data_IF_612661775516
#
_entry.id   IF_612661775516
#
_cell.length_a   1.000
_cell.length_b   1.000
_cell.length_c   1.000
_cell.angle_alpha   90.00
_cell.angle_beta   90.00
_cell.angle_gamma   90.00
#
_symmetry.space_group_name_H-M   'P 1'
#
loop_
_entity.id
_entity.type
_entity.pdbx_description
1 polymer ?
#
# COMPACT_ATOMS: atom_id res chain seq x y z
N UNK A 1 -15.40 -1.81 0.75
CA UNK A 1 -15.61 -2.92 0.79
C UNK A 1 -14.01 -3.89 0.36
N UNK A 2 -14.05 -4.68 0.35
CA UNK A 2 -11.94 -5.07 -0.14
C UNK A 2 -11.73 -4.57 -1.50
N UNK A 3 -12.57 -4.59 -2.39
CA UNK A 3 -12.10 -4.67 -3.92
C UNK A 3 -11.95 -3.27 -3.92
N UNK A 4 -12.75 -2.40 -3.13
CA UNK A 4 -12.88 -0.66 -3.44
C UNK A 4 -10.98 -0.13 -2.94
N UNK A 5 -10.52 -1.11 -1.44
CA UNK A 5 -9.41 -0.78 -0.83
C UNK A 5 -8.87 -1.45 -1.98
N UNK A 6 -8.40 -2.41 -2.69
CA UNK A 6 -7.45 -3.02 -3.32
C UNK A 6 -7.21 -1.63 -4.34
N UNK A 7 -8.73 -1.28 -5.04
CA UNK A 7 -7.78 -0.07 -6.15
C UNK A 7 -7.49 0.78 -5.51
N UNK A 8 -7.96 1.36 -4.93
CA UNK A 8 -7.19 2.56 -4.05
C UNK A 8 -5.67 2.47 -3.92
N UNK A 9 -5.46 1.14 -3.60
CA UNK A 9 -4.39 0.92 -3.01
C UNK A 9 -3.25 1.13 -4.44
N UNK A 10 -3.98 0.75 -5.38
CA UNK A 10 -3.50 0.00 -6.50
C UNK A 10 -3.48 1.56 -7.16
N UNK A 11 -4.04 2.74 -7.07
CA UNK A 11 -3.99 3.74 -7.86
C UNK A 11 -2.84 4.42 -7.24
N UNK A 12 -2.66 4.36 -5.56
CA UNK A 12 -1.66 5.53 -4.96
C UNK A 12 -0.43 5.16 -5.11
N UNK A 13 -0.55 3.28 -5.58
CA UNK A 13 0.91 3.10 -6.05
C UNK A 13 1.73 3.22 -7.00
N UNK A 14 0.64 3.30 -8.11
CA UNK A 14 0.90 3.51 -9.26
C UNK A 14 0.95 4.99 -9.53
N UNK A 15 0.93 5.90 -8.90
CA UNK A 15 0.83 7.22 -8.77
C UNK A 15 2.23 7.45 -8.16
N UNK A 16 2.81 7.09 -7.10
CA UNK A 16 3.27 7.26 -6.29
C UNK A 16 4.68 7.38 -7.32
N UNK A 17 4.71 5.71 -7.74
CA UNK A 17 5.68 5.20 -8.04
C UNK A 17 5.96 5.25 -9.82
N UNK A 18 5.02 5.86 -10.39
CA UNK A 18 4.79 6.40 -11.38
C UNK A 18 4.92 5.25 -12.48
N UNK A 19 3.92 4.51 -12.24
CA UNK A 19 3.98 3.60 -13.34
C UNK A 19 2.54 2.99 -13.18
N UNK A 20 2.89 2.31 -14.43
CA UNK A 20 1.14 1.84 -15.01
C UNK A 20 0.52 0.98 -13.70
N UNK A 21 -0.67 1.32 -13.49
CA UNK A 21 -1.93 0.36 -12.99
C UNK A 21 -2.08 -1.21 -13.20
N UNK A 22 -1.37 -1.64 -14.59
CA UNK A 22 -1.27 -3.14 -15.09
C UNK A 22 -0.23 -3.60 -14.64
N UNK A 23 0.89 -2.85 -13.87
CA UNK A 23 1.86 -3.77 -13.41
C UNK A 23 1.91 -3.93 -12.08
N UNK A 24 0.91 -3.45 -11.17
CA UNK A 24 0.45 -3.37 -10.15
C UNK A 24 -0.38 -4.59 -9.54
N UNK A 25 0.33 -5.27 -9.77
CA UNK A 25 -0.44 -6.94 -9.08
C UNK A 25 -0.37 -7.57 -7.96
N UNK A 26 -0.84 -7.95 -7.41
CA UNK A 26 -0.39 -8.71 -5.86
C UNK A 26 0.66 -9.69 -5.97
N UNK A 27 1.37 -9.81 -6.52
CA UNK A 27 2.15 -10.33 -6.24
C UNK A 27 3.77 -9.70 -6.78
N UNK A 28 3.61 -8.16 -7.45
CA UNK A 28 4.83 -7.34 -7.64
C UNK A 28 5.49 -6.89 -6.43
N UNK A 29 6.66 -7.18 -7.10
CA UNK A 29 7.36 -6.74 -5.27
C UNK A 29 7.73 -5.15 -5.18
N UNK A 30 7.61 -4.73 -3.99
CA UNK A 30 7.01 -3.18 -4.53
C UNK A 30 8.95 -2.44 -4.66
N UNK A 31 9.89 -2.97 -3.76
CA UNK A 31 11.42 -2.33 -4.56
C UNK A 31 11.57 -3.40 -5.78
N UNK A 32 11.75 -4.34 -6.01
CA UNK A 32 12.36 -4.92 -7.25
C UNK A 32 11.83 -4.72 -8.25
N UNK A 33 9.83 -4.58 -8.42
CA UNK A 33 9.34 -4.93 -9.48
C UNK A 33 8.80 -3.57 -10.05
N UNK A 34 8.59 -2.76 -8.53
CA UNK A 34 7.55 -1.45 -8.87
C UNK A 34 8.50 0.06 -8.52
N UNK A 35 9.72 -0.47 -8.06
CA UNK A 35 11.07 0.85 -7.76
C UNK A 35 11.21 1.60 -6.60
N UNK A 36 10.55 0.95 -5.57
CA UNK A 36 10.40 1.98 -5.15
C UNK A 36 11.24 1.75 -3.75
N UNK A 37 11.09 2.93 -3.09
CA UNK A 37 12.79 3.24 -1.90
C UNK A 37 12.15 3.69 -0.60
N UNK A 38 12.65 4.16 0.31
CA UNK A 38 12.39 4.40 1.62
C UNK A 38 11.08 5.28 1.83
N UNK A 39 11.68 6.49 1.01
CA UNK A 39 10.94 7.74 0.79
C UNK A 39 9.82 7.39 0.21
N UNK A 40 9.70 6.56 -1.05
CA UNK A 40 8.57 6.23 -1.38
C UNK A 40 7.78 5.51 -0.53
N UNK A 41 7.98 4.73 0.53
CA UNK A 41 7.19 4.29 1.17
C UNK A 41 6.54 4.77 2.02
N UNK A 42 7.36 5.83 2.65
CA UNK A 42 6.74 7.04 3.47
C UNK A 42 5.36 7.78 3.20
N UNK A 43 5.85 8.30 1.55
CA UNK A 43 4.80 8.87 0.91
C UNK A 43 3.32 7.97 0.62
N UNK A 44 3.43 6.72 0.27
CA UNK A 44 2.87 5.87 0.24
C UNK A 44 1.87 5.82 1.30
N UNK A 45 2.34 4.83 2.59
CA UNK A 45 1.78 5.43 3.76
C UNK A 45 1.06 6.40 4.29
N UNK A 46 1.24 7.72 4.32
CA UNK A 46 0.92 9.11 4.21
C UNK A 46 -0.62 9.10 3.54
N UNK A 47 -0.19 9.08 2.43
CA UNK A 47 -1.07 8.94 1.38
C UNK A 47 -2.39 7.88 2.06
N UNK A 48 -2.22 6.76 2.04
CA UNK A 48 -2.86 5.42 2.59
C UNK A 48 -3.58 6.09 3.96
N UNK A 49 -2.71 6.59 4.59
CA UNK A 49 -3.35 6.93 6.07
C UNK A 49 -4.16 7.77 5.73
N UNK A 50 -4.56 9.27 4.68
CA UNK A 50 -5.11 10.13 4.65
C UNK A 50 -6.88 9.34 3.95
N UNK A 51 -6.76 8.81 2.50
CA UNK A 51 -7.66 8.47 2.03
C UNK A 51 -8.39 7.86 2.82
N UNK A 52 -7.92 6.59 3.60
CA UNK A 52 -8.63 5.44 4.15
C UNK A 52 -8.78 6.10 5.81
N UNK A 53 -8.17 7.21 6.02
CA UNK A 53 -8.49 7.48 7.90
C UNK A 53 -7.66 6.67 8.79
N UNK A 54 -6.85 6.06 8.24
CA UNK A 54 -6.40 4.87 9.20
C UNK A 54 -4.95 5.18 9.43
N UNK A 55 -3.80 4.07 10.05
CA UNK A 55 -2.75 4.75 10.81
C UNK A 55 -1.86 3.37 10.64
N UNK A 56 -1.33 3.09 8.97
CA UNK A 56 -0.55 1.82 8.97
C UNK A 56 0.88 2.07 9.80
N UNK A 57 1.16 1.04 10.75
CA UNK A 57 2.26 0.92 11.74
C UNK A 57 3.46 0.98 11.05
N UNK A 58 4.70 1.87 11.32
CA UNK A 58 5.78 1.56 10.67
C UNK A 58 6.56 0.76 10.59
N UNK A 59 6.18 -0.56 11.69
CA UNK A 59 7.10 -1.30 11.71
C UNK A 59 6.83 -2.55 10.52
N UNK A 60 5.15 -2.11 10.40
CA UNK A 60 4.62 -3.18 9.48
C UNK A 60 4.99 -3.14 7.97
N UNK A 61 5.13 -1.78 7.89
CA UNK A 61 5.44 -1.02 6.59
C UNK A 61 7.25 -1.53 5.92
N UNK A 62 8.20 -1.92 7.14
CA UNK A 62 9.26 -2.21 7.15
C UNK A 62 9.21 -3.51 6.62
N UNK A 63 8.11 -4.50 7.05
CA UNK A 63 8.21 -5.78 6.61
C UNK A 63 7.86 -6.33 5.27
N UNK A 64 6.91 -5.07 4.70
CA UNK A 64 5.98 -5.74 3.47
C UNK A 64 7.59 -5.64 2.20
N UNK A 65 6.74 -6.73 1.27
CA UNK A 65 8.12 -6.91 -0.15
C UNK A 65 7.11 -6.74 -1.14
N UNK A 66 5.82 -7.52 -1.06
CA UNK A 66 4.53 -7.43 -2.44
C UNK A 66 3.54 -6.50 -1.86
N UNK A 67 2.47 -5.96 -3.11
CA UNK A 67 1.52 -5.48 -3.08
C UNK A 67 0.27 -6.29 -2.03
N UNK A 68 1.03 -7.04 -2.11
CA UNK A 68 -0.35 -8.19 -1.31
C UNK A 68 0.19 -8.24 0.10
N UNK A 69 1.09 -8.21 0.56
CA UNK A 69 1.40 -7.77 1.69
C UNK A 69 1.15 -6.03 2.16
N UNK A 70 0.83 -5.37 1.34
CA UNK A 70 0.47 -3.68 1.78
C UNK A 70 -0.94 -4.51 2.10
N UNK A 71 -1.76 -4.90 1.00
CA UNK A 71 -3.21 -4.99 1.16
C UNK A 71 -3.47 -5.53 2.95
N UNK A 72 -2.50 -6.61 3.18
CA UNK A 72 -2.68 -7.33 4.65
C UNK A 72 -2.84 -6.31 5.59
N UNK A 73 -1.72 -5.90 5.41
CA UNK A 73 -1.33 -4.32 6.48
C UNK A 73 -2.77 -3.66 6.55
N UNK A 74 -3.07 -2.96 5.47
CA UNK A 74 -4.10 -2.23 5.57
C UNK A 74 -5.38 -2.67 5.88
N UNK A 75 -5.42 -4.26 5.65
CA UNK A 75 -6.87 -4.68 6.13
C UNK A 75 -6.69 -4.59 7.82
N UNK A 76 -5.86 -5.23 7.80
CA UNK A 76 -5.52 -5.33 9.36
C UNK A 76 -5.72 -3.90 9.94
N UNK A 77 -5.08 -2.72 9.71
CA UNK A 77 -5.52 -0.98 10.19
C UNK A 77 -6.66 -0.92 10.40
N UNK A 78 -7.73 -1.22 9.33
CA UNK A 78 -9.03 -0.83 8.83
C UNK A 78 -9.91 -1.64 10.36
N UNK A 79 -9.39 -2.99 10.42
CA UNK A 79 -10.39 -3.93 11.58
C UNK A 79 -9.87 -3.25 12.40
N UNK A 80 -8.62 -2.78 13.13
CA UNK A 80 -8.17 -2.29 14.33
C UNK A 80 -9.37 -1.10 14.27
N UNK A 81 -9.26 -0.33 13.47
CA UNK A 81 -9.82 1.15 13.66
C UNK A 81 -11.20 0.93 13.31
N UNK A 82 -11.57 -0.32 13.07
CA UNK A 82 -13.41 -0.30 13.56
C UNK A 82 -13.56 -1.09 14.84
N UNK A 83 -13.06 -1.30 15.91
CA UNK A 83 -13.07 -1.73 16.88
C UNK A 83 -13.39 -0.56 18.36
#
# INVERSE_FOLDING_TARGET
MKLEVEAIIIAILADKLVVDVEVVTSTARLVEDLGADSLNFLDIALEINHVLDIELPPEGLACIRNVRDLYRLVHQAIAQASV
#
